data_IF_843954086472
#
_entry.id   IF_843954086472
#
_cell.length_a   1.000
_cell.length_b   1.000
_cell.length_c   1.000
_cell.angle_alpha   90.00
_cell.angle_beta   90.00
_cell.angle_gamma   90.00
#
_symmetry.space_group_name_H-M   'P 1'
#
loop_
_entity.id
_entity.type
_entity.pdbx_description
1 polymer ?
#
# COMPACT_ATOMS: atom_id res chain seq x y z
N UNK A 1 -7.56 -11.58 -31.54
CA UNK A 1 -8.32 -11.79 -30.47
C UNK A 1 -9.88 -11.24 -30.66
N UNK A 2 -11.25 -11.96 -30.15
CA UNK A 2 -12.11 -11.74 -30.52
C UNK A 2 -12.56 -10.31 -29.21
N UNK A 3 -13.75 -10.31 -30.14
CA UNK A 3 -13.99 -8.78 -28.75
C UNK A 3 -14.42 -9.66 -27.64
N UNK A 4 -15.11 -10.70 -27.84
CA UNK A 4 -15.20 -11.33 -26.24
C UNK A 4 -14.59 -11.36 -25.36
N UNK A 5 -12.89 -11.66 -25.60
CA UNK A 5 -11.62 -11.81 -25.61
C UNK A 5 -10.97 -11.23 -24.49
N UNK A 6 -11.80 -9.44 -25.52
CA UNK A 6 -10.82 -8.64 -24.84
C UNK A 6 -12.11 -7.95 -23.87
N UNK A 7 -13.33 -7.86 -23.56
CA UNK A 7 -14.22 -7.78 -22.56
C UNK A 7 -13.87 -8.43 -21.87
N UNK A 8 -13.64 -9.44 -21.46
CA UNK A 8 -13.25 -10.58 -20.57
C UNK A 8 -11.83 -10.31 -19.51
N UNK A 9 -10.85 -9.87 -20.87
CA UNK A 9 -9.74 -9.15 -20.07
C UNK A 9 -10.10 -7.77 -19.21
N UNK A 10 -11.09 -7.49 -19.98
CA UNK A 10 -10.46 -5.77 -19.44
C UNK A 10 -11.85 -5.62 -17.91
N UNK A 11 -12.53 -6.64 -18.15
CA UNK A 11 -13.64 -6.97 -16.93
C UNK A 11 -12.84 -7.57 -15.56
N UNK A 12 -11.39 -8.29 -16.06
CA UNK A 12 -10.08 -8.62 -15.06
C UNK A 12 -9.61 -7.47 -14.48
N UNK A 13 -8.99 -6.77 -15.56
CA UNK A 13 -8.45 -5.69 -15.16
C UNK A 13 -8.90 -4.72 -14.13
N UNK A 14 -10.24 -4.33 -14.45
CA UNK A 14 -11.43 -3.55 -13.63
C UNK A 14 -11.50 -4.00 -12.42
N UNK A 15 -12.13 -5.12 -12.03
CA UNK A 15 -12.35 -5.78 -10.94
C UNK A 15 -10.72 -5.79 -10.12
N UNK A 16 -9.36 -6.58 -10.12
CA UNK A 16 -8.22 -6.36 -9.78
C UNK A 16 -8.01 -4.75 -9.40
N UNK A 17 -7.86 -4.23 -10.44
CA UNK A 17 -7.78 -2.74 -9.95
C UNK A 17 -8.45 -1.94 -9.12
N UNK A 18 -9.66 -2.20 -8.97
CA UNK A 18 -11.05 -1.84 -8.05
C UNK A 18 -10.47 -2.36 -6.70
N UNK A 19 -10.26 -3.53 -6.58
CA UNK A 19 -9.58 -4.31 -5.33
C UNK A 19 -8.32 -3.39 -4.46
N UNK A 20 -7.37 -3.32 -5.79
CA UNK A 20 -6.32 -2.80 -5.55
C UNK A 20 -6.42 -1.56 -4.73
N UNK A 21 -7.15 -0.40 -5.22
CA UNK A 21 -7.89 0.75 -5.21
C UNK A 21 -8.18 0.82 -3.98
N UNK A 22 -9.26 -0.21 -3.22
CA UNK A 22 -9.65 -0.31 -2.03
C UNK A 22 -8.83 -0.19 -0.70
N UNK A 23 -7.48 -1.79 -1.10
CA UNK A 23 -7.19 -2.24 -0.62
C UNK A 23 -5.53 -1.14 -0.42
N UNK A 24 -5.10 -0.39 -1.25
CA UNK A 24 -3.96 0.02 -1.23
C UNK A 24 -4.05 0.88 -0.37
N UNK A 25 -4.69 2.33 -0.03
CA UNK A 25 -5.21 3.18 1.04
C UNK A 25 -4.47 2.23 2.74
N UNK A 26 -5.33 1.43 2.86
CA UNK A 26 -4.68 0.62 3.85
C UNK A 26 -3.66 0.00 4.61
N UNK A 27 -3.34 -0.54 3.64
CA UNK A 27 -2.02 -1.19 3.28
C UNK A 27 -0.92 0.29 4.10
N UNK A 28 -1.28 1.19 2.67
CA UNK A 28 0.24 2.40 2.83
C UNK A 28 -0.32 3.16 4.47
N UNK A 29 -1.47 3.22 4.82
CA UNK A 29 -1.29 3.57 6.34
C UNK A 29 -0.57 2.70 7.12
N UNK A 30 -0.92 1.41 7.16
CA UNK A 30 -0.20 0.05 7.77
C UNK A 30 1.46 0.30 7.83
N UNK A 31 1.69 0.24 6.72
CA UNK A 31 3.39 0.30 6.74
C UNK A 31 4.28 1.77 6.81
N UNK A 32 3.46 3.04 6.73
CA UNK A 32 3.50 4.55 7.06
C UNK A 32 3.47 4.39 8.44
N UNK A 33 2.42 3.90 9.56
CA UNK A 33 2.75 3.63 10.80
C UNK A 33 4.05 2.82 10.98
N UNK A 34 4.39 1.59 10.43
CA UNK A 34 5.64 0.53 10.75
C UNK A 34 6.70 1.86 10.79
N UNK A 35 6.66 2.63 9.38
CA UNK A 35 8.20 3.21 9.34
C UNK A 35 8.24 4.31 9.93
N UNK A 36 7.59 4.93 10.19
CA UNK A 36 7.18 5.99 11.72
C UNK A 36 7.54 5.23 12.65
N UNK A 37 7.33 3.66 13.04
CA UNK A 37 7.65 3.51 14.27
C UNK A 37 9.11 3.00 14.31
N UNK A 38 9.75 2.61 13.28
CA UNK A 38 10.99 1.84 12.82
C UNK A 38 11.72 3.42 12.85
N UNK A 39 11.48 4.33 12.68
CA UNK A 39 11.84 5.84 11.94
C UNK A 39 11.81 6.89 13.49
N UNK A 40 11.06 6.41 14.18
CA UNK A 40 11.45 7.05 15.72
C UNK A 40 12.63 6.13 16.25
N UNK A 41 13.41 6.99 16.05
CA UNK A 41 14.75 6.39 16.90
C UNK A 41 14.59 6.41 18.69
N UNK A 42 14.81 5.61 19.21
CA UNK A 42 14.11 5.61 21.16
C UNK A 42 14.83 6.28 21.33
N UNK A 43 13.59 6.75 21.93
CA UNK A 43 14.02 7.96 23.07
C UNK A 43 15.51 8.38 23.95
N UNK A 44 15.75 7.08 24.33
CA UNK A 44 17.65 6.55 24.08
C UNK A 44 18.43 7.37 23.94
N UNK A 45 18.22 7.89 22.78
CA UNK A 45 19.29 8.69 21.46
C UNK A 45 19.11 9.68 21.66
N UNK A 46 17.99 10.29 22.83
CA UNK A 46 17.76 11.95 22.35
C UNK A 46 18.45 12.44 23.54
N UNK A 47 18.53 12.14 24.80
CA UNK A 47 19.02 12.71 26.21
C UNK A 47 20.52 12.47 25.99
N UNK A 48 20.86 11.47 25.01
CA UNK A 48 22.69 11.50 25.16
C UNK A 48 22.91 12.87 24.03
N UNK A 49 22.59 14.51 24.20
CA UNK A 49 23.73 14.95 24.20
C UNK A 49 24.20 15.67 25.49
N UNK A 50 25.29 15.32 25.70
CA UNK A 50 26.23 15.63 26.53
C UNK A 50 27.37 16.44 25.72
#
# INVERSE_FOLDING_TARGET
MNIEDFLIVAGFFTLVGLAIGIIAPSIFRTIAKLIVKFSKRPKHLRETKF
#
